data_IF_820869832856
#
_entry.id   IF_820869832856
#
_cell.length_a   1.000
_cell.length_b   1.000
_cell.length_c   1.000
_cell.angle_alpha   90.00
_cell.angle_beta   90.00
_cell.angle_gamma   90.00
#
_symmetry.space_group_name_H-M   'P 1'
#
loop_
_entity.id
_entity.type
_entity.pdbx_description
1 polymer ?
#
# COMPACT_ATOMS: atom_id res chain seq x y z
N UNK A 1 -33.44 0.67 3.62
CA UNK A 1 -32.83 1.36 3.69
C UNK A 1 -33.30 2.62 3.30
N UNK A 2 -33.71 3.65 3.93
CA UNK A 2 -34.07 5.36 2.76
C UNK A 2 -33.88 6.00 2.28
N UNK A 3 -34.03 6.98 1.37
CA UNK A 3 -33.84 7.41 0.01
C UNK A 3 -32.91 8.31 0.88
N UNK A 4 -32.56 8.34 1.87
CA UNK A 4 -31.98 9.36 2.65
C UNK A 4 -30.36 9.07 2.70
N UNK A 5 -29.89 7.72 2.72
CA UNK A 5 -29.01 7.12 2.80
C UNK A 5 -28.63 6.72 1.60
N UNK A 6 -29.09 6.52 0.27
CA UNK A 6 -28.91 6.86 -0.87
C UNK A 6 -28.10 7.81 -1.34
N UNK A 7 -28.31 9.20 -1.13
CA UNK A 7 -28.55 10.20 -1.07
C UNK A 7 -26.96 10.41 -1.00
N UNK A 8 -26.44 10.83 0.38
CA UNK A 8 -25.73 10.82 0.87
C UNK A 8 -24.69 10.22 0.50
N UNK A 9 -24.96 9.00 0.40
CA UNK A 9 -24.01 7.81 0.00
C UNK A 9 -23.47 8.56 -1.77
N UNK A 10 -23.96 8.99 -2.61
CA UNK A 10 -23.74 9.56 -3.95
C UNK A 10 -23.08 10.62 -3.52
N UNK A 11 -23.20 11.71 -2.74
CA UNK A 11 -22.81 12.87 -2.29
C UNK A 11 -21.52 12.67 -1.81
N UNK A 12 -21.01 11.89 -0.90
CA UNK A 12 -20.23 11.34 -0.39
C UNK A 12 -18.93 10.14 -1.58
N UNK A 13 -19.08 9.48 -2.77
CA UNK A 13 -18.54 8.63 -3.37
C UNK A 13 -18.37 10.07 -4.49
N UNK A 14 -19.07 10.87 -5.06
CA UNK A 14 -18.63 12.07 -5.99
C UNK A 14 -17.78 13.15 -5.14
N UNK A 15 -17.61 13.44 -3.76
CA UNK A 15 -16.65 13.85 -3.52
C UNK A 15 -15.36 13.02 -3.03
N UNK A 16 -15.22 12.20 -3.27
CA UNK A 16 -13.87 11.15 -3.08
C UNK A 16 -13.01 11.12 -4.53
N UNK A 17 -14.33 10.90 -5.15
CA UNK A 17 -13.50 10.54 -6.62
C UNK A 17 -13.24 12.44 -7.13
N UNK A 18 -14.08 13.41 -7.16
CA UNK A 18 -13.14 14.98 -7.29
C UNK A 18 -12.08 15.07 -6.22
N UNK A 19 -11.96 14.74 -5.33
CA UNK A 19 -10.84 14.74 -4.48
C UNK A 19 -9.35 14.43 -5.24
N UNK A 20 -9.98 13.42 -5.37
CA UNK A 20 -8.91 12.07 -5.92
C UNK A 20 -7.98 13.46 -7.48
N UNK A 21 -8.65 13.70 -8.46
CA UNK A 21 -8.50 14.39 -9.45
C UNK A 21 -7.84 15.46 -8.63
N UNK A 22 -8.74 16.65 -8.15
CA UNK A 22 -8.29 17.81 -7.64
C UNK A 22 -6.72 17.41 -7.00
N UNK A 23 -6.29 16.41 -5.98
CA UNK A 23 -4.66 16.01 -5.79
C UNK A 23 -3.77 15.51 -6.97
N UNK A 24 -4.53 15.00 -7.09
CA UNK A 24 -3.25 13.99 -8.06
C UNK A 24 -3.32 13.84 -9.80
N UNK A 25 -4.52 14.95 -10.11
CA UNK A 25 -4.60 14.87 -11.23
C UNK A 25 -4.00 16.41 -12.38
N UNK A 26 -3.23 17.09 -11.00
CA UNK A 26 -1.84 17.98 -11.15
C UNK A 26 -0.54 17.94 -10.64
N UNK A 27 -0.35 16.70 -10.29
CA UNK A 27 0.71 16.59 -9.56
C UNK A 27 1.69 15.04 -10.34
N UNK A 28 2.97 14.93 -9.54
CA UNK A 28 3.44 13.84 -10.12
C UNK A 28 2.82 12.53 -10.60
N UNK A 29 2.01 12.61 -9.88
CA UNK A 29 0.90 11.08 -9.67
C UNK A 29 -0.62 11.32 -10.88
N UNK A 30 -0.30 12.05 -11.83
CA UNK A 30 -1.13 12.39 -12.74
C UNK A 30 -1.54 10.60 -13.34
N UNK A 31 -0.68 9.62 -13.87
CA UNK A 31 -0.48 8.53 -13.98
C UNK A 31 -1.69 7.62 -13.38
N UNK A 32 -2.37 8.03 -11.96
CA UNK A 32 -2.94 7.32 -11.21
C UNK A 32 -4.51 7.62 -11.71
N UNK A 33 -4.71 8.94 -12.10
CA UNK A 33 -5.88 9.72 -12.35
C UNK A 33 -6.63 9.03 -13.99
N UNK A 34 -5.44 8.26 -14.44
CA UNK A 34 -5.27 8.18 -16.05
C UNK A 34 -5.69 6.30 -15.65
N UNK A 35 -4.79 5.75 -14.82
CA UNK A 35 -5.22 4.49 -14.17
C UNK A 35 -7.02 4.08 -13.94
N UNK A 36 -7.28 4.99 -12.72
CA UNK A 36 -8.55 5.01 -12.72
C UNK A 36 -9.73 5.31 -13.17
N UNK A 37 -9.12 6.16 -14.77
CA UNK A 37 -10.65 6.56 -15.60
C UNK A 37 -10.77 5.28 -16.71
N UNK A 38 -9.40 4.51 -16.94
CA UNK A 38 -9.32 3.34 -17.42
C UNK A 38 -9.89 2.33 -16.69
N UNK A 39 -9.45 1.98 -15.49
CA UNK A 39 -10.11 1.18 -14.82
C UNK A 39 -11.79 1.32 -14.66
N UNK A 40 -12.06 2.20 -14.35
CA UNK A 40 -13.50 2.96 -14.28
C UNK A 40 -14.28 2.07 -15.84
N UNK A 41 -13.38 2.42 -16.54
CA UNK A 41 -14.42 2.25 -18.01
C UNK A 41 -14.53 0.56 -18.06
N UNK A 42 -13.39 0.08 -17.22
CA UNK A 42 -12.97 -1.81 -17.74
C UNK A 42 -14.05 -2.24 -16.54
N UNK A 43 -13.86 -1.75 -16.02
CA UNK A 43 -14.14 -2.59 -14.32
C UNK A 43 -15.27 -1.77 -13.45
N UNK A 44 -16.71 -0.92 -13.90
CA UNK A 44 -17.08 -0.19 -13.30
C UNK A 44 -18.14 -0.44 -12.01
N UNK A 45 -18.36 -1.87 -12.13
CA UNK A 45 -19.28 -2.04 -10.92
C UNK A 45 -17.98 -2.24 -9.84
N UNK A 46 -16.65 -2.59 -10.34
CA UNK A 46 -15.91 -2.94 -8.91
C UNK A 46 -15.22 -1.32 -8.41
N UNK A 47 -14.89 -0.30 -9.54
CA UNK A 47 -14.81 0.82 -9.16
C UNK A 47 -15.94 1.51 -8.30
N UNK A 48 -17.01 1.07 -8.72
CA UNK A 48 -18.33 1.87 -7.86
C UNK A 48 -18.12 1.19 -6.08
N UNK A 49 -17.89 0.09 -6.20
CA UNK A 49 -17.51 -0.66 -4.65
C UNK A 49 -16.70 -0.37 -3.74
N UNK A 50 -15.54 0.15 -5.02
CA UNK A 50 -14.37 0.93 -3.94
C UNK A 50 -14.56 2.21 -3.82
N UNK A 51 -14.99 2.98 -4.43
CA UNK A 51 -16.20 4.22 -3.99
C UNK A 51 -16.85 4.12 -2.98
N UNK A 52 -17.61 3.55 -2.76
CA UNK A 52 -18.07 2.47 -1.53
C UNK A 52 -18.10 2.62 -0.51
N UNK A 53 -16.67 1.52 -0.69
CA UNK A 53 -16.10 1.05 0.88
C UNK A 53 -15.36 2.40 1.16
N UNK A 54 -14.61 3.22 0.21
CA UNK A 54 -13.99 4.16 1.06
C UNK A 54 -15.34 5.58 1.45
N UNK A 55 -16.10 5.63 0.34
CA UNK A 55 -17.13 6.72 1.57
C UNK A 55 -17.88 6.04 2.50
N UNK A 56 -17.88 4.95 2.67
CA UNK A 56 -18.52 4.69 3.97
C UNK A 56 -17.53 4.53 4.95
N UNK A 57 -16.59 4.26 4.96
CA UNK A 57 -15.40 3.55 6.02
C UNK A 57 -14.21 4.27 6.22
N UNK A 58 -14.13 5.75 5.26
CA UNK A 58 -12.69 6.29 4.69
C UNK A 58 -11.93 5.05 5.14
N UNK A 59 -10.33 5.61 4.50
CA UNK A 59 -9.63 4.83 5.52
C UNK A 59 -8.59 5.46 5.85
N UNK A 60 -7.82 4.29 7.06
CA UNK A 60 -7.47 4.62 8.12
C UNK A 60 -5.94 4.89 7.61
N UNK A 61 -5.35 4.55 6.37
CA UNK A 61 -3.93 4.36 5.55
C UNK A 61 -4.52 5.57 4.48
N UNK A 62 -4.73 6.06 3.78
CA UNK A 62 -5.44 7.19 3.40
C UNK A 62 -4.52 8.43 3.63
N UNK A 63 -4.28 8.61 4.88
CA UNK A 63 -4.02 9.66 5.37
C UNK A 63 -2.62 9.53 4.80
N UNK A 64 -2.10 8.60 5.12
CA UNK A 64 -0.47 8.37 4.74
C UNK A 64 0.15 7.82 3.52
N UNK A 65 -0.61 7.19 3.34
CA UNK A 65 -0.04 6.70 1.18
C UNK A 65 -1.41 6.39 0.50
N UNK A 66 -2.62 7.36 0.45
CA UNK A 66 -3.72 7.44 -0.21
C UNK A 66 -3.95 6.21 -1.53
N UNK A 67 -2.85 6.72 -2.50
CA UNK A 67 -2.64 5.96 -4.11
C UNK A 67 -2.80 4.44 -3.38
N UNK A 68 -1.37 3.78 -3.00
CA UNK A 68 -1.42 2.85 -2.53
C UNK A 68 -3.01 2.00 -1.88
N UNK A 69 -3.24 2.78 -0.77
CA UNK A 69 -4.71 2.76 0.04
C UNK A 69 -5.82 2.22 -0.89
N UNK A 70 -6.26 2.79 -2.05
CA UNK A 70 -7.12 2.79 -3.01
C UNK A 70 -6.59 1.51 -3.99
N UNK A 71 -5.11 1.55 -4.68
CA UNK A 71 -4.54 0.20 -5.42
C UNK A 71 -5.00 -1.37 -4.64
N UNK A 72 -4.55 -1.26 -3.53
CA UNK A 72 -4.67 -1.99 -2.77
C UNK A 72 -6.53 -2.85 -2.57
N UNK A 73 -7.14 -1.46 -2.44
CA UNK A 73 -8.77 -2.00 -2.78
C UNK A 73 -9.16 -2.27 -3.71
N UNK A 74 -8.68 -2.18 -5.10
CA UNK A 74 -9.08 -2.79 -6.50
C UNK A 74 -8.58 -4.25 -6.25
N UNK A 75 -7.46 -4.64 -5.47
CA UNK A 75 -6.96 -5.95 -5.59
C UNK A 75 -8.46 -6.87 -5.45
N UNK A 76 -9.21 -6.88 -4.37
CA UNK A 76 -10.56 -7.54 -4.33
C UNK A 76 -11.40 -7.46 -4.93
N UNK A 77 -10.75 -7.96 -6.29
CA UNK A 77 -12.37 -7.98 -7.18
C UNK A 77 -13.02 -9.07 -7.01
N UNK A 78 -14.13 -9.60 -7.06
CA UNK A 78 -15.00 -10.35 -6.98
C UNK A 78 -15.58 -10.72 -5.33
N UNK A 79 -14.75 -9.84 -4.44
CA UNK A 79 -15.46 -9.91 -3.14
C UNK A 79 -16.42 -9.64 -2.45
N UNK A 80 -17.01 -10.21 -1.72
CA UNK A 80 -18.43 -10.09 -0.81
C UNK A 80 -18.19 -9.09 -0.07
N UNK A 81 -18.51 -7.74 0.01
CA UNK A 81 -18.72 -6.50 0.47
C UNK A 81 -19.21 -7.23 2.02
N UNK A 82 -19.77 -7.63 2.32
CA UNK A 82 -20.34 -7.89 3.69
C UNK A 82 -18.77 -8.87 4.28
N UNK A 83 -18.02 -9.78 3.82
CA UNK A 83 -17.22 -10.44 3.92
C UNK A 83 -15.95 -9.93 4.34
N UNK A 84 -15.65 -8.88 3.56
CA UNK A 84 -14.89 -8.12 3.66
C UNK A 84 -14.87 -7.12 4.90
N UNK A 85 -16.01 -6.15 4.92
CA UNK A 85 -16.66 -5.52 6.54
C UNK A 85 -16.16 -6.45 7.74
N UNK A 86 -16.42 -7.83 7.59
CA UNK A 86 -16.37 -8.56 8.62
C UNK A 86 -15.38 -8.90 9.34
N UNK A 87 -14.17 -9.05 8.23
CA UNK A 87 -12.85 -9.63 8.45
C UNK A 87 -11.92 -8.29 8.50
N UNK A 88 -10.96 -8.68 8.92
CA UNK A 88 -9.58 -7.25 9.35
C UNK A 88 -8.90 -7.14 7.88
N UNK A 89 -9.21 -7.83 7.28
CA UNK A 89 -8.58 -8.70 5.93
C UNK A 89 -7.74 -7.54 4.99
N UNK A 90 -8.37 -6.31 4.93
CA UNK A 90 -7.73 -5.22 4.48
C UNK A 90 -6.46 -4.66 4.93
N UNK A 91 -6.86 -4.47 6.37
CA UNK A 91 -5.68 -4.17 7.28
C UNK A 91 -4.47 -4.96 7.39
N UNK A 92 -5.00 -6.25 7.42
CA UNK A 92 -3.63 -7.65 7.15
C UNK A 92 -2.96 -7.08 6.07
N UNK A 93 -3.40 -6.99 4.74
CA UNK A 93 -3.15 -7.04 3.63
C UNK A 93 -2.38 -5.76 3.65
N UNK A 94 -2.66 -4.54 3.88
CA UNK A 94 -1.60 -3.32 4.07
C UNK A 94 -0.29 -3.70 4.75
N UNK A 95 -0.51 -4.16 5.98
CA UNK A 95 0.33 -4.41 7.15
C UNK A 95 1.33 -5.61 5.95
N UNK A 96 0.95 -6.89 5.78
CA UNK A 96 2.05 -7.62 5.47
C UNK A 96 2.39 -7.15 4.36
N UNK A 97 1.85 -6.69 3.05
CA UNK A 97 2.57 -6.15 1.65
C UNK A 97 3.52 -4.81 2.43
N UNK A 98 3.11 -3.82 3.16
CA UNK A 98 4.03 -2.82 3.32
C UNK A 98 5.12 -3.13 4.46
N UNK A 99 4.97 -4.67 4.77
CA UNK A 99 6.43 -5.26 5.52
C UNK A 99 7.37 -6.30 4.90
N UNK A 100 6.35 -7.34 4.32
CA UNK A 100 6.81 -8.27 3.67
C UNK A 100 7.19 -8.13 1.99
N UNK A 101 6.26 -7.51 1.65
CA UNK A 101 6.60 -7.24 0.01
C UNK A 101 5.93 -7.65 -0.95
N UNK A 102 6.29 -7.20 -2.23
CA UNK A 102 4.62 -7.38 -2.90
C UNK A 102 4.28 -9.41 -3.20
N UNK A 103 5.20 -10.54 -2.84
CA UNK A 103 5.18 -11.34 -3.07
C UNK A 103 3.81 -12.07 -1.49
N UNK A 104 4.27 -11.32 -0.82
CA UNK A 104 3.63 -11.53 -0.07
C UNK A 104 2.03 -11.72 -0.15
N UNK A 105 1.43 -11.14 -1.25
CA UNK A 105 0.03 -11.13 -1.91
C UNK A 105 -0.38 -12.51 -1.73
N UNK A 106 0.12 -13.43 -1.80
CA UNK A 106 -0.23 -14.70 -2.34
C UNK A 106 -0.68 -15.38 -1.22
N UNK A 107 -0.77 -14.87 0.30
CA UNK A 107 -1.30 -15.23 1.04
C UNK A 107 -2.87 -14.81 0.95
N UNK A 108 -2.87 -14.20 0.02
CA UNK A 108 -4.28 -13.67 0.26
C UNK A 108 -5.06 -14.37 -1.28
N UNK A 109 -4.60 -15.43 -1.80
CA UNK A 109 -4.94 -16.23 -2.75
C UNK A 109 -6.31 -17.00 -2.46
N UNK A 110 -7.26 -16.64 -1.64
CA UNK A 110 -8.93 -17.16 -1.50
C UNK A 110 -9.67 -15.52 -1.63
N UNK A 111 -9.01 -14.65 -1.80
CA UNK A 111 -9.57 -13.19 -2.28
C UNK A 111 -9.24 -12.95 -2.90
N UNK A 112 -8.02 -12.90 -3.55
CA UNK A 112 -7.59 -11.94 -4.72
C UNK A 112 -7.15 -13.25 -5.99
N UNK A 113 -8.08 -12.72 -7.19
CA UNK A 113 -8.16 -13.73 -8.24
C UNK A 113 -6.50 -14.03 -8.54
N UNK A 114 -6.65 -14.95 -8.90
CA UNK A 114 -4.69 -15.59 -9.30
C UNK A 114 -4.38 -15.43 -10.23
N UNK A 115 -4.52 -14.81 -11.38
CA UNK A 115 -4.49 -14.22 -12.83
C UNK A 115 -4.07 -12.34 -12.29
N UNK A 116 -4.80 -11.52 -11.20
CA UNK A 116 -4.43 -10.26 -10.98
C UNK A 116 -3.14 -10.82 -10.06
N UNK A 117 -2.80 -11.56 -8.82
CA UNK A 117 -2.07 -12.02 -8.20
C UNK A 117 -0.33 -12.19 -8.79
N UNK A 118 -0.63 -13.00 -9.77
CA UNK A 118 0.79 -13.52 -11.14
C UNK A 118 1.16 -12.11 -11.96
N UNK A 119 -0.28 -10.94 -12.53
CA UNK A 119 0.15 -9.78 -12.77
C UNK A 119 0.78 -8.90 -12.18
N UNK A 120 0.68 -8.71 -10.85
CA UNK A 120 1.16 -7.74 -9.93
C UNK A 120 2.90 -8.32 -9.62
N UNK A 121 3.26 -9.92 -9.33
CA UNK A 121 4.12 -10.30 -8.77
C UNK A 121 5.06 -10.38 -10.40
N UNK A 122 4.67 -10.89 -11.47
CA UNK A 122 5.60 -11.14 -11.95
C UNK A 122 6.25 -9.50 -12.77
N UNK A 123 5.38 -8.84 -12.66
CA UNK A 123 5.82 -7.44 -13.24
C UNK A 123 6.41 -6.25 -12.77
N UNK A 124 7.60 -6.24 -13.06
CA UNK A 124 8.09 -4.80 -12.27
C UNK A 124 7.32 -3.26 -12.60
N UNK A 125 6.72 -3.55 -13.98
CA UNK A 125 6.09 -2.34 -14.27
C UNK A 125 4.32 -2.44 -13.64
N UNK A 126 4.45 -3.14 -13.29
CA UNK A 126 3.11 -3.36 -12.68
C UNK A 126 3.08 -2.30 -11.42
N UNK A 127 1.41 -2.16 -11.12
CA UNK A 127 0.88 -0.41 -10.08
C UNK A 127 1.48 -0.52 -9.19
N UNK A 128 1.30 -1.52 -8.40
CA UNK A 128 1.61 -2.31 -6.71
C UNK A 128 3.07 -2.15 -6.98
N UNK A 129 3.92 -2.75 -8.13
CA UNK A 129 5.26 -2.77 -7.65
C UNK A 129 6.05 -1.02 -7.76
N UNK A 130 5.42 -0.30 -8.64
CA UNK A 130 5.41 0.83 -8.84
C UNK A 130 5.24 1.48 -6.94
N UNK A 131 3.97 1.52 -7.03
CA UNK A 131 3.95 2.12 -5.75
C UNK A 131 4.48 1.37 -4.73
N UNK A 132 4.72 0.67 -4.61
CA UNK A 132 5.49 0.15 -3.43
C UNK A 132 6.96 0.36 -3.10
N UNK A 133 7.62 0.43 -4.49
CA UNK A 133 8.72 1.36 -4.57
C UNK A 133 8.92 2.26 -4.17
N UNK A 134 8.02 3.14 -4.27
CA UNK A 134 7.90 4.63 -3.93
C UNK A 134 7.54 4.93 -2.49
N UNK A 135 6.73 3.74 -1.97
CA UNK A 135 6.60 3.87 -0.50
C UNK A 135 7.85 3.58 0.58
N UNK A 136 8.67 2.47 -0.13
CA UNK A 136 9.91 2.36 0.51
C UNK A 136 10.76 3.39 0.55
N UNK A 137 10.80 4.20 -0.86
CA UNK A 137 11.89 5.17 -0.79
C UNK A 137 12.33 6.00 -0.35
N UNK A 138 11.38 6.82 0.68
CA UNK A 138 11.83 8.08 1.82
C UNK A 138 12.50 7.24 2.91
N UNK A 139 11.96 6.42 3.28
CA UNK A 139 12.17 5.81 4.78
C UNK A 139 13.57 4.55 4.37
N UNK A 140 13.96 4.15 3.54
CA UNK A 140 15.22 3.23 3.25
C UNK A 140 16.24 4.40 2.82
N UNK A 141 16.08 5.53 1.66
CA UNK A 141 16.87 6.37 2.02
C UNK A 141 17.59 7.00 3.78
N UNK A 142 16.47 7.57 4.29
CA UNK A 142 16.59 7.85 5.70
C UNK A 142 17.33 6.71 6.33
N UNK A 143 16.97 5.63 6.48
CA UNK A 143 17.84 4.52 6.93
C UNK A 143 19.08 4.02 6.64
N UNK A 144 19.38 4.41 5.34
CA UNK A 144 20.90 4.04 4.89
C UNK A 144 21.88 5.47 4.81
N UNK A 145 20.90 6.62 5.18
CA UNK A 145 22.01 7.83 5.67
C UNK A 145 22.65 8.06 7.37
N UNK A 146 21.24 7.53 8.02
CA UNK A 146 21.51 7.58 9.39
C UNK A 146 22.80 6.25 9.83
N UNK A 147 22.89 5.30 8.79
CA UNK A 147 23.88 4.34 8.80
C UNK A 147 24.84 4.25 8.47
N UNK A 148 25.42 5.63 8.04
CA UNK A 148 26.45 5.84 6.96
C UNK A 148 26.79 4.91 6.05
N UNK A 149 25.88 4.64 5.21
CA UNK A 149 26.36 3.83 3.97
C UNK A 149 26.13 4.73 2.89
N UNK A 150 27.19 5.35 2.17
CA UNK A 150 26.98 5.99 1.09
C UNK A 150 25.80 5.23 0.00
N UNK A 151 25.08 6.03 -0.68
CA UNK A 151 24.18 6.01 -1.67
C UNK A 151 24.98 6.23 -2.81
N UNK A 152 25.67 5.30 -3.27
CA UNK A 152 25.58 4.78 -4.93
C UNK A 152 24.54 4.63 -5.41
N UNK A 153 24.54 5.33 -6.98
CA UNK A 153 23.28 5.27 -7.31
C UNK A 153 22.49 3.62 -7.56
N UNK A 154 23.56 2.79 -7.89
CA UNK A 154 23.27 1.37 -7.97
C UNK A 154 22.69 0.56 -6.62
N UNK A 155 23.57 0.82 -5.41
CA UNK A 155 22.75 0.20 -4.20
C UNK A 155 21.50 0.68 -3.78
N UNK A 156 21.13 1.78 -3.81
CA UNK A 156 19.79 2.37 -3.46
C UNK A 156 18.64 1.57 -4.27
N UNK A 157 18.73 1.64 -5.61
CA UNK A 157 17.78 1.21 -6.65
C UNK A 157 17.47 -0.61 -6.33
N UNK A 158 19.01 -1.56 -6.13
CA UNK A 158 19.04 -2.63 -5.72
C UNK A 158 18.50 -2.56 -4.70
N UNK A 159 18.39 -2.09 -3.30
CA UNK A 159 17.54 -2.43 -2.55
C UNK A 159 16.31 -1.74 -2.48
N UNK A 160 15.48 -0.98 -3.37
CA UNK A 160 14.42 -0.61 -3.16
C UNK A 160 13.99 -2.37 -4.40
N UNK A 161 14.40 -2.55 -5.17
CA UNK A 161 13.83 -3.52 -6.23
C UNK A 161 13.56 -4.50 -5.15
N UNK A 162 14.51 -5.08 -4.54
CA UNK A 162 14.32 -6.34 -3.32
C UNK A 162 13.31 -5.92 -2.13
N UNK A 163 13.21 -4.75 -1.33
CA UNK A 163 12.40 -4.79 -0.76
C UNK A 163 10.65 -4.48 -1.39
N UNK A 164 11.06 -3.92 -2.56
CA UNK A 164 9.53 -3.97 -3.16
C UNK A 164 8.80 -5.01 -3.28
N UNK A 165 10.14 -6.35 -3.82
CA UNK A 165 9.87 -7.79 -3.97
C UNK A 165 9.38 -8.67 -2.65
N UNK A 166 9.93 -7.79 -1.51
CA UNK A 166 10.67 -9.42 -0.41
C UNK A 166 10.29 -8.85 0.83
N UNK A 167 9.95 -7.20 0.80
CA UNK A 167 9.81 -6.32 1.97
C UNK A 167 11.06 -6.17 2.90
N UNK A 168 11.06 -5.93 3.99
CA UNK A 168 12.28 -4.88 4.75
C UNK A 168 13.33 -5.91 5.43
N UNK A 169 12.93 -6.99 5.87
CA UNK A 169 13.82 -7.85 6.76
C UNK A 169 14.64 -8.64 5.74
N UNK A 170 14.15 -9.08 4.27
CA UNK A 170 14.59 -10.11 3.52
C UNK A 170 14.77 -9.31 2.57
N UNK A 171 14.41 -8.09 2.02
CA UNK A 171 15.42 -6.66 1.05
C UNK A 171 15.90 -6.20 1.09
N UNK A 172 16.48 -6.09 2.62
CA UNK A 172 18.13 -5.30 2.99
C UNK A 172 19.28 -6.43 3.16
N UNK A 173 18.70 -7.76 3.03
CA UNK A 173 20.39 -8.58 2.60
C UNK A 173 20.62 -8.11 1.34
N UNK A 174 20.06 -8.24 0.75
CA UNK A 174 20.50 -7.53 -0.91
C UNK A 174 21.96 -6.73 -0.72
N UNK A 175 21.55 -6.04 -0.28
CA UNK A 175 22.89 -4.82 -0.18
C UNK A 175 24.03 -5.76 1.49
N UNK A 176 23.81 -6.37 1.56
CA UNK A 176 24.94 -7.04 2.84
C UNK A 176 26.38 -7.09 2.35
N UNK A 177 26.47 -7.26 0.92
CA UNK A 177 27.85 -7.57 0.70
C UNK A 177 27.95 -6.52 -0.34
N UNK A 178 27.66 -5.42 -0.14
CA UNK A 178 28.10 -3.69 -0.56
C UNK A 178 28.15 -3.13 0.35
N UNK A 179 28.03 -3.72 1.62
CA UNK A 179 28.45 -2.36 2.87
C UNK A 179 29.34 -3.02 3.72
N UNK A 180 29.61 -2.44 4.22
CA UNK A 180 30.72 -3.01 5.51
C UNK A 180 30.22 -3.41 6.59
N UNK A 181 30.44 -4.70 7.28
CA UNK A 181 29.52 -5.44 8.14
C UNK A 181 29.46 -4.44 9.00
N UNK A 182 29.97 -3.57 9.82
CA UNK A 182 30.09 -2.66 11.01
C UNK A 182 28.49 -1.76 10.47
N UNK A 183 28.52 -1.13 8.96
CA UNK A 183 27.43 -0.47 8.79
C UNK A 183 26.08 -0.90 8.44
N UNK A 184 26.27 -2.65 7.88
CA UNK A 184 24.85 -3.03 8.24
C UNK A 184 24.64 -3.59 9.45
N UNK A 185 24.95 -3.79 10.14
CA UNK A 185 24.54 -4.16 11.66
C UNK A 185 24.04 -3.03 11.87
N UNK A 186 24.42 -1.70 12.20
CA UNK A 186 23.84 -0.35 12.47
C UNK A 186 22.92 0.08 11.53
N UNK A 187 22.68 -0.55 10.35
CA UNK A 187 20.99 -0.66 9.50
C UNK A 187 19.98 -1.54 9.92
N UNK A 188 20.23 -2.79 10.38
CA UNK A 188 19.37 -3.66 10.94
C UNK A 188 19.18 -3.27 12.10
N UNK A 189 19.95 -3.01 13.18
CA UNK A 189 19.46 -2.03 14.47
C UNK A 189 18.68 -0.84 14.47
N UNK A 190 18.54 -0.47 13.48
CA UNK A 190 17.92 0.69 13.36
C UNK A 190 16.31 0.23 12.31
N UNK A 191 16.31 -0.62 11.63
CA UNK A 191 15.28 -0.99 11.08
C UNK A 191 14.44 -1.60 12.01
N UNK A 192 15.20 -2.50 13.09
CA UNK A 192 14.23 -3.23 13.92
C UNK A 192 13.48 -2.04 15.05
N UNK A 193 14.11 -1.11 15.49
CA UNK A 193 13.34 0.36 15.59
C UNK A 193 12.32 0.99 15.01
N UNK A 194 12.24 0.87 13.68
CA UNK A 194 11.63 1.19 12.79
C UNK A 194 10.35 0.49 12.29
N UNK A 195 10.27 -1.04 12.97
CA UNK A 195 9.49 -1.67 12.13
C UNK A 195 8.80 -1.68 13.80
N UNK A 196 9.18 -1.62 14.81
CA UNK A 196 8.77 -1.63 16.06
C UNK A 196 7.82 -0.60 16.25
N UNK A 197 7.90 1.05 15.89
CA UNK A 197 7.66 1.91 16.15
C UNK A 197 5.99 1.84 14.40
N UNK A 198 5.96 1.41 13.86
CA UNK A 198 5.30 0.96 12.96
C UNK A 198 4.46 0.38 13.33
N UNK A 199 4.72 -0.80 14.18
CA UNK A 199 3.78 -2.06 14.65
C UNK A 199 3.36 -1.11 15.78
N UNK A 200 3.17 -0.72 16.97
CA UNK A 200 2.99 0.68 17.62
C UNK A 200 2.28 1.54 17.62
N UNK A 201 2.38 2.11 16.23
CA UNK A 201 0.99 3.25 15.71
C UNK A 201 -0.19 2.54 14.98
N UNK A 202 0.00 1.00 14.53
CA UNK A 202 -1.17 0.35 14.45
C UNK A 202 -1.92 -0.31 15.51
N UNK A 203 -1.26 -0.74 16.61
CA UNK A 203 -2.20 -1.66 17.86
C UNK A 203 -2.55 -0.41 18.66
N UNK A 204 -1.95 0.84 18.85
CA UNK A 204 -1.72 1.46 19.94
C UNK A 204 -3.81 2.80 18.94
N UNK A 205 -3.51 2.88 18.32
CA UNK A 205 -4.64 3.40 17.02
C UNK A 205 -6.37 2.10 17.48
N UNK A 206 -6.19 1.05 17.61
CA UNK A 206 -6.93 0.23 17.72
C UNK A 206 -7.69 0.02 18.73
N UNK A 207 -7.04 0.29 20.25
CA UNK A 207 -7.68 0.29 21.55
C UNK A 207 -8.50 1.56 21.84
N UNK A 208 -8.10 2.84 21.24
CA UNK A 208 -8.76 3.74 21.29
C UNK A 208 -10.26 3.47 20.45
N UNK A 209 -10.92 2.89 19.77
CA UNK A 209 -12.26 2.56 18.83
C UNK A 209 -12.51 2.03 20.10
N UNK A 210 -11.96 0.98 20.51
CA UNK A 210 -13.02 0.17 21.78
C UNK A 210 -13.50 0.86 22.81
N UNK A 211 -13.21 1.70 23.23
CA UNK A 211 -13.10 2.66 24.02
C UNK A 211 -14.23 3.56 24.31
N UNK A 212 -15.01 4.03 23.33
CA UNK A 212 -16.39 5.07 23.17
C UNK A 212 -17.41 4.67 22.72
#
# INVERSE_FOLDING_TARGET
MNGYDNDLMKLLKKYFEQQWNIQYGSSNDEWFILFLENYKNENHDWYEQVLTRTAEYGNKYTKKYPILSIILQLLFEGIDDQLLKETNIFNNLWFTITNNGLKSITIYSDYIIDDLINEQINNKDSILFKLLRKYYHQELFTLLKQSNILNGEDLCDLALDHLTEYGWKIGLQSIQKKTTPRHFRILLEKLELFLQQQQNEITTKSDIILKQ
#
